data_IF_706970867320
#
_entry.id   IF_706970867320
#
_cell.length_a   1.000
_cell.length_b   1.000
_cell.length_c   1.000
_cell.angle_alpha   90.00
_cell.angle_beta   90.00
_cell.angle_gamma   90.00
#
_symmetry.space_group_name_H-M   'P 1'
#
loop_
_entity.id
_entity.type
_entity.pdbx_description
1 polymer ?
#
# COMPACT_ATOMS: atom_id res chain seq x y z
N UNK A 1 9.99 27.19 15.33
CA UNK A 1 9.73 25.81 15.60
C UNK A 1 9.11 24.70 13.77
N UNK A 2 10.24 24.87 13.54
CA UNK A 2 9.87 24.11 12.00
C UNK A 2 9.54 22.72 12.02
N UNK A 3 8.51 21.81 11.31
CA UNK A 3 8.52 20.41 11.54
C UNK A 3 8.67 20.32 10.07
N UNK A 4 10.09 19.84 9.90
CA UNK A 4 10.16 19.04 8.67
C UNK A 4 8.92 18.08 8.15
N UNK A 5 8.29 17.80 7.35
CA UNK A 5 7.51 17.03 6.36
C UNK A 5 8.44 15.80 6.06
N UNK A 6 9.05 14.76 6.78
CA UNK A 6 9.34 13.46 6.16
C UNK A 6 8.72 13.14 4.55
N UNK A 7 8.83 13.57 3.64
CA UNK A 7 8.46 12.89 2.73
C UNK A 7 9.53 11.42 2.67
N UNK A 8 8.49 10.25 3.20
CA UNK A 8 9.42 8.96 2.75
C UNK A 8 9.12 8.71 1.82
N UNK A 9 9.89 9.14 0.95
CA UNK A 9 9.75 8.32 -0.79
C UNK A 9 9.74 6.61 -0.65
N UNK A 10 8.64 5.64 -0.66
CA UNK A 10 8.17 4.88 -0.71
C UNK A 10 8.36 4.37 -2.06
N UNK A 11 9.00 4.70 -2.98
CA UNK A 11 9.06 4.13 -4.31
C UNK A 11 8.97 3.07 -4.05
N UNK A 12 8.61 1.89 -4.34
CA UNK A 12 8.73 0.37 -4.43
C UNK A 12 8.49 0.32 -5.99
N UNK A 13 9.63 0.05 -6.71
CA UNK A 13 9.95 -1.06 -7.60
C UNK A 13 9.20 -1.57 -8.02
N UNK A 14 7.96 -2.02 -8.92
CA UNK A 14 7.37 -2.92 -9.42
C UNK A 14 5.99 -3.08 -9.11
N UNK A 15 5.57 -2.25 -8.21
CA UNK A 15 3.77 -2.35 -7.46
C UNK A 15 3.06 -1.16 -8.33
N UNK A 16 1.78 -1.52 -8.55
CA UNK A 16 0.83 -0.41 -8.65
C UNK A 16 0.68 0.57 -7.20
N UNK A 17 1.01 1.76 -7.24
CA UNK A 17 1.09 2.63 -6.45
C UNK A 17 -0.35 3.50 -6.35
N UNK A 18 -0.76 3.91 -5.43
CA UNK A 18 -1.98 4.27 -5.01
C UNK A 18 -1.80 5.58 -4.42
N UNK A 19 -2.55 7.30 -4.68
CA UNK A 19 -2.18 7.80 -3.37
C UNK A 19 -3.74 7.95 -3.54
N UNK A 20 -4.41 8.07 -1.78
CA UNK A 20 -5.47 7.49 -0.97
C UNK A 20 -6.11 9.39 -0.36
N UNK A 21 -6.76 10.08 -1.11
CA UNK A 21 -7.17 11.40 -0.12
C UNK A 21 -8.82 10.82 0.46
N UNK A 22 -8.79 10.92 1.74
CA UNK A 22 -10.12 10.09 3.07
C UNK A 22 -10.49 12.02 3.21
N UNK A 23 -11.61 11.95 2.91
CA UNK A 23 -12.16 13.58 3.21
C UNK A 23 -13.38 13.63 3.87
N UNK A 24 -14.08 12.16 4.10
CA UNK A 24 -15.28 12.31 4.86
C UNK A 24 -15.29 11.05 5.44
N UNK A 25 -15.83 10.72 6.80
CA UNK A 25 -16.53 10.03 7.13
C UNK A 25 -17.79 9.74 7.69
N UNK A 26 -18.62 9.83 7.30
CA UNK A 26 -20.53 10.12 7.20
C UNK A 26 -20.30 8.18 7.46
N UNK A 27 -21.77 8.21 8.35
CA UNK A 27 -22.26 7.07 8.77
C UNK A 27 -21.34 5.40 8.41
N UNK A 28 -20.46 5.79 8.77
CA UNK A 28 -19.58 4.55 9.27
C UNK A 28 -18.74 4.64 7.89
N UNK A 29 -19.35 5.31 7.46
CA UNK A 29 -18.77 4.89 5.52
C UNK A 29 -17.35 5.66 5.60
N UNK A 30 -16.11 5.69 4.73
CA UNK A 30 -15.37 6.41 4.51
C UNK A 30 -15.08 6.89 2.93
N UNK A 31 -15.17 8.17 2.36
CA UNK A 31 -15.14 8.80 1.20
C UNK A 31 -14.08 9.49 1.09
N UNK A 32 -13.94 9.63 -0.58
CA UNK A 32 -12.58 10.43 -0.94
C UNK A 32 -12.30 9.98 -2.36
N UNK A 33 -11.24 10.35 -2.47
CA UNK A 33 -10.45 10.00 -3.63
C UNK A 33 -9.40 9.33 -3.93
N UNK A 34 -9.14 7.99 -4.62
CA UNK A 34 -8.16 7.33 -4.95
C UNK A 34 -7.33 7.76 -6.97
N UNK A 35 -6.32 8.16 -6.53
CA UNK A 35 -5.92 8.25 -7.79
C UNK A 35 -4.66 7.40 -8.00
N UNK A 36 -4.03 6.68 -9.28
CA UNK A 36 -3.28 6.21 -9.43
C UNK A 36 -2.09 7.16 -9.91
N UNK A 37 -1.10 6.37 -9.58
CA UNK A 37 0.53 7.02 -9.72
C UNK A 37 0.86 6.67 -11.29
N UNK A 38 0.29 5.54 -11.40
CA UNK A 38 0.97 5.13 -13.01
C UNK A 38 0.32 5.88 -13.89
N UNK A 39 -1.09 5.78 -13.79
CA UNK A 39 -1.90 6.64 -14.64
C UNK A 39 -1.87 8.04 -14.72
N UNK A 40 -2.01 8.60 -13.26
CA UNK A 40 -2.58 9.89 -13.12
C UNK A 40 -4.25 9.71 -12.88
N UNK A 41 -4.90 8.63 -13.22
CA UNK A 41 -6.38 8.35 -12.84
C UNK A 41 -6.63 8.40 -11.86
N UNK A 42 -7.75 9.54 -11.71
CA UNK A 42 -8.60 9.82 -10.28
C UNK A 42 -9.90 9.61 -10.00
N UNK A 43 -10.04 8.93 -9.37
CA UNK A 43 -11.84 8.54 -9.21
C UNK A 43 -11.91 8.96 -7.97
N UNK A 44 -13.40 9.00 -7.69
CA UNK A 44 -13.73 9.31 -6.45
C UNK A 44 -14.31 8.01 -5.44
N UNK A 45 -14.37 7.56 -4.77
CA UNK A 45 -15.07 6.83 -3.98
C UNK A 45 -16.23 7.33 -2.86
N UNK A 46 -17.08 6.80 -2.94
CA UNK A 46 -18.66 6.83 -1.96
C UNK A 46 -18.61 6.25 -0.81
N UNK A 47 -17.42 4.88 -0.82
CA UNK A 47 -17.44 4.19 0.55
C UNK A 47 -16.18 2.97 0.11
N UNK A 48 -15.81 2.52 1.35
CA UNK A 48 -14.82 1.31 1.71
C UNK A 48 -14.71 0.56 0.31
N UNK A 49 -16.13 -0.21 0.31
CA UNK A 49 -16.03 -1.20 -0.54
C UNK A 49 -16.18 -0.51 -1.97
N UNK A 50 -16.50 0.47 -2.53
CA UNK A 50 -16.34 0.95 -3.84
C UNK A 50 -14.78 0.88 -3.80
N UNK A 51 -13.86 1.78 -2.77
CA UNK A 51 -12.55 1.79 -2.74
C UNK A 51 -11.75 0.45 -3.48
N UNK A 52 -11.95 -0.56 -2.30
CA UNK A 52 -11.85 -2.00 -2.62
C UNK A 52 -11.69 -2.50 -3.98
N UNK A 53 -13.31 -2.17 -4.69
CA UNK A 53 -13.30 -2.88 -6.13
C UNK A 53 -12.49 -2.18 -6.78
N UNK A 54 -12.31 -0.38 -6.47
CA UNK A 54 -11.12 0.24 -7.12
C UNK A 54 -9.74 -0.83 -7.63
N UNK A 55 -9.19 -0.62 -6.31
CA UNK A 55 -7.84 -1.23 -5.93
C UNK A 55 -7.79 -2.57 -6.80
N UNK A 56 -8.96 -3.47 -6.29
CA UNK A 56 -9.13 -4.33 -7.28
C UNK A 56 -8.80 -4.86 -8.20
N UNK A 57 -9.80 -4.30 -9.49
CA UNK A 57 -9.66 -4.06 -10.70
C UNK A 57 -8.54 -3.48 -11.15
N UNK A 58 -7.62 -2.66 -10.64
CA UNK A 58 -6.31 -1.94 -11.52
C UNK A 58 -5.03 -3.16 -10.62
N UNK A 59 -5.50 -3.68 -9.71
CA UNK A 59 -4.25 -4.67 -9.44
C UNK A 59 -4.81 -5.94 -11.12
N UNK A 60 -5.74 -6.33 -10.71
CA UNK A 60 -5.86 -7.49 -11.93
C UNK A 60 -5.79 -6.86 -12.82
N UNK A 61 -5.78 -5.69 -14.01
CA UNK A 61 -5.50 -5.21 -15.04
C UNK A 61 -3.83 -4.90 -14.88
N UNK A 62 -3.28 -4.59 -13.99
CA UNK A 62 -1.60 -4.96 -13.69
C UNK A 62 -1.50 -6.05 -14.09
N UNK A 63 -1.71 -7.00 -13.26
CA UNK A 63 -1.51 -8.46 -13.24
C UNK A 63 -1.79 -9.29 -14.45
N UNK A 64 -2.23 -8.68 -14.99
CA UNK A 64 -2.62 -9.15 -17.15
C UNK A 64 -1.38 -9.12 -17.83
N UNK A 65 -1.28 -7.77 -17.47
CA UNK A 65 0.06 -6.84 -18.07
C UNK A 65 1.66 -7.39 -18.27
N UNK A 66 1.79 -7.63 -16.61
CA UNK A 66 3.01 -8.06 -16.19
C UNK A 66 3.11 -9.48 -15.93
N UNK A 67 2.51 -10.58 -15.34
CA UNK A 67 2.54 -11.46 -14.88
C UNK A 67 2.45 -11.76 -13.36
N UNK A 68 2.16 -12.35 -12.61
CA UNK A 68 1.79 -12.42 -11.44
C UNK A 68 3.26 -12.31 -10.57
N UNK A 69 4.40 -12.88 -10.94
CA UNK A 69 5.00 -12.97 -10.08
C UNK A 69 6.14 -11.64 -10.13
N UNK A 70 5.86 -10.69 -10.65
CA UNK A 70 6.41 -9.21 -10.41
C UNK A 70 5.41 -8.37 -9.96
N UNK A 71 4.29 -8.15 -10.07
CA UNK A 71 3.64 -7.42 -9.18
C UNK A 71 2.98 -7.93 -7.39
N UNK A 72 2.94 -8.85 -7.27
CA UNK A 72 2.69 -8.89 -6.03
C UNK A 72 3.79 -9.03 -4.71
N UNK A 73 3.83 -8.52 -3.98
CA UNK A 73 4.57 -8.30 -2.71
C UNK A 73 4.76 -9.01 -2.03
N UNK A 74 5.67 -10.18 -2.30
CA UNK A 74 5.87 -11.06 -1.06
C UNK A 74 6.24 -10.39 0.15
N UNK A 75 5.32 -10.87 1.13
CA UNK A 75 5.70 -10.82 2.72
C UNK A 75 6.83 -11.32 3.16
N UNK A 76 8.08 -10.54 3.25
CA UNK A 76 9.60 -11.49 3.71
C UNK A 76 8.90 -11.46 5.15
N UNK A 77 9.16 -13.14 5.48
CA UNK A 77 8.73 -13.46 7.00
C UNK A 77 10.19 -13.12 7.78
N UNK A 78 10.41 -12.05 8.74
CA UNK A 78 10.88 -11.84 9.69
C UNK A 78 11.29 -13.35 10.66
N UNK A 79 12.68 -13.15 9.96
CA UNK A 79 13.67 -14.53 10.75
C UNK A 79 13.66 -14.24 12.27
N UNK A 80 12.80 -15.49 13.06
CA UNK A 80 12.38 -15.30 14.70
C UNK A 80 13.97 -15.53 14.90
N UNK A 81 14.73 -13.89 15.18
CA UNK A 81 15.89 -14.30 16.05
C UNK A 81 16.25 -15.02 16.94
N UNK A 82 17.68 -15.71 16.64
CA UNK A 82 17.92 -17.27 17.22
C UNK A 82 18.06 -16.69 18.88
N UNK A 83 17.82 -18.05 19.49
CA UNK A 83 18.27 -18.04 20.80
C UNK A 83 19.24 -18.67 21.37
N UNK A 84 20.32 -18.17 21.18
CA UNK A 84 21.65 -18.47 21.46
C UNK A 84 23.08 -17.26 22.15
N UNK A 85 22.58 -17.12 23.12
CA UNK A 85 23.40 -16.04 24.22
C UNK A 85 23.06 -16.36 25.28
N UNK A 86 23.57 -18.07 26.16
CA UNK A 86 23.06 -17.80 27.66
C UNK A 86 24.42 -19.13 27.66
N UNK A 87 25.25 -19.08 27.22
CA UNK A 87 26.82 -19.74 27.94
C UNK A 87 27.96 -19.06 27.85
N UNK A 88 28.66 -18.96 28.72
CA UNK A 88 29.61 -18.03 29.82
C UNK A 88 29.76 -16.97 30.18
N UNK A 89 29.09 -17.16 31.66
CA UNK A 89 29.31 -16.40 32.56
C UNK A 89 30.13 -17.16 33.25
N UNK A 90 31.93 -15.97 33.68
CA UNK A 90 33.16 -17.05 33.92
C UNK A 90 32.62 -16.23 35.21
#
# INVERSE_FOLDING_TARGET
MNRMKTSNNYSISGGVQFSVDIRYQQHSSWQGSIQRLDTGEKIHFRSQRELLSLIESAVSRHLNEKGEEEILRQWQESKKGDEQGKENAI
#
